data_IF_413918675918
#
_entry.id   IF_413918675918
#
_cell.length_a   1.000
_cell.length_b   1.000
_cell.length_c   1.000
_cell.angle_alpha   90.00
_cell.angle_beta   90.00
_cell.angle_gamma   90.00
#
_symmetry.space_group_name_H-M   'P 1'
#
loop_
_entity.id
_entity.type
_entity.pdbx_description
1 polymer ?
#
# COMPACT_ATOMS: atom_id res chain seq x y z
N UNK A 1 -7.77 2.82 -4.07
CA UNK A 1 -7.41 2.52 -2.94
C UNK A 1 -8.25 2.82 -2.14
N UNK A 2 -8.73 2.66 -0.57
CA UNK A 2 -10.03 3.34 0.35
C UNK A 2 -9.54 4.12 1.36
N UNK A 3 -8.15 4.15 1.23
CA UNK A 3 -7.72 5.26 2.57
C UNK A 3 -6.65 6.15 2.68
N UNK A 4 -6.24 7.27 2.58
CA UNK A 4 -5.29 8.07 2.33
C UNK A 4 -3.95 7.50 3.06
N UNK A 5 -2.71 7.58 2.42
CA UNK A 5 -1.51 7.28 2.66
C UNK A 5 -0.54 8.11 1.96
N UNK A 6 1.05 8.17 2.45
CA UNK A 6 2.03 9.15 1.50
C UNK A 6 3.34 8.44 1.87
N UNK A 7 4.18 9.08 1.39
CA UNK A 7 5.56 8.43 1.23
C UNK A 7 6.08 8.36 2.73
N UNK A 8 6.91 7.42 3.68
CA UNK A 8 6.89 6.93 4.92
C UNK A 8 5.95 7.08 5.92
N UNK A 9 4.65 6.50 5.60
CA UNK A 9 3.62 6.15 6.16
C UNK A 9 4.02 4.78 6.74
N UNK A 10 3.72 4.33 7.74
CA UNK A 10 3.89 2.72 8.07
C UNK A 10 2.63 1.94 7.70
N UNK A 11 2.25 0.88 7.28
CA UNK A 11 1.50 0.39 6.57
C UNK A 11 1.55 -1.33 7.32
N UNK A 12 0.13 -1.94 7.40
CA UNK A 12 0.31 -2.96 8.01
C UNK A 12 -0.76 -4.09 7.22
N UNK A 13 0.19 -5.33 6.68
CA UNK A 13 -0.72 -5.43 5.15
C UNK A 13 -1.33 -7.12 6.54
N UNK A 14 -2.40 -7.27 6.35
CA UNK A 14 -3.34 -8.54 6.71
C UNK A 14 -3.90 -9.19 6.12
N UNK A 15 -4.21 -10.65 6.36
CA UNK A 15 -5.30 -11.30 5.69
C UNK A 15 -5.22 -12.86 6.25
N UNK A 16 -5.94 -13.96 6.02
CA UNK A 16 -6.30 -15.07 6.20
C UNK A 16 -5.27 -15.58 5.83
N UNK A 17 -3.87 -15.68 5.14
CA UNK A 17 -3.17 -16.72 4.74
C UNK A 17 -1.74 -15.67 5.21
N UNK A 18 -1.53 -14.73 5.36
CA UNK A 18 -0.47 -14.20 5.97
C UNK A 18 0.10 -13.84 7.19
N UNK A 19 1.14 -13.65 7.89
CA UNK A 19 1.19 -13.23 9.17
C UNK A 19 1.00 -11.77 9.06
N UNK A 20 0.20 -10.78 10.03
CA UNK A 20 0.41 -9.70 9.98
C UNK A 20 1.74 -9.04 9.61
N UNK A 21 2.18 -8.17 8.51
CA UNK A 21 3.16 -7.60 8.85
C UNK A 21 3.63 -6.20 8.23
N UNK A 22 3.88 -5.32 8.64
CA UNK A 22 4.08 -3.63 8.55
C UNK A 22 4.78 -3.39 7.67
N UNK A 23 4.87 -2.37 6.74
CA UNK A 23 6.41 -1.48 6.16
C UNK A 23 6.18 -0.02 5.82
N UNK A 24 7.41 0.19 5.43
CA UNK A 24 7.32 1.71 5.31
C UNK A 24 7.08 1.68 3.87
N UNK A 25 6.20 2.91 3.65
CA UNK A 25 5.89 2.94 1.96
C UNK A 25 6.72 3.77 1.40
N UNK A 26 8.22 3.12 0.51
CA UNK A 26 9.28 4.07 -0.16
C UNK A 26 8.92 4.68 -1.27
N UNK A 27 8.00 4.23 -1.95
CA UNK A 27 7.49 5.24 -3.27
C UNK A 27 6.04 4.94 -3.87
N UNK A 28 5.17 5.26 -4.00
CA UNK A 28 3.77 5.33 -4.98
C UNK A 28 3.86 5.67 -6.58
N UNK A 29 3.24 4.29 -7.07
CA UNK A 29 3.24 4.66 -8.62
C UNK A 29 1.81 4.51 -8.93
N UNK A 30 1.00 5.69 -9.58
CA UNK A 30 -0.42 5.33 -9.48
C UNK A 30 -0.79 4.62 -11.30
N UNK A 31 -1.94 4.55 -11.65
CA UNK A 31 -1.92 3.60 -12.87
C UNK A 31 -0.99 4.31 -14.07
N UNK A 32 -0.92 5.39 -14.30
CA UNK A 32 -0.18 6.19 -15.04
C UNK A 32 1.04 5.64 -15.27
N UNK A 33 1.47 5.27 -14.21
CA UNK A 33 2.88 4.73 -14.03
C UNK A 33 4.05 5.77 -13.86
N UNK A 34 3.14 7.06 -13.39
CA UNK A 34 3.67 8.33 -12.49
C UNK A 34 4.25 7.98 -10.81
N UNK A 35 5.00 8.51 -10.75
CA UNK A 35 5.42 8.80 -9.10
C UNK A 35 4.50 9.70 -8.56
N UNK A 36 4.14 8.87 -7.26
CA UNK A 36 3.11 10.17 -6.77
C UNK A 36 3.81 10.26 -5.12
N UNK A 37 3.84 11.53 -4.51
CA UNK A 37 4.06 11.63 -2.81
C UNK A 37 3.02 11.22 -1.56
N UNK A 38 1.85 11.48 -2.68
CA UNK A 38 0.61 11.20 -1.58
C UNK A 38 -0.19 10.31 -2.46
N UNK A 39 -0.90 8.85 -2.49
CA UNK A 39 -2.24 8.68 -2.41
C UNK A 39 -3.22 9.22 -2.09
N UNK A 40 -4.00 9.84 -2.64
CA UNK A 40 -5.60 10.33 -2.09
C UNK A 40 -6.65 9.83 -2.62
N UNK A 41 -6.79 9.64 -3.84
CA UNK A 41 -7.58 9.63 -4.57
C UNK A 41 -8.33 8.48 -4.43
N UNK A 42 -9.72 8.57 -3.93
CA UNK A 42 -10.45 6.76 -3.87
C UNK A 42 -10.58 5.89 -5.24
N UNK A 43 -10.86 4.56 -4.60
CA UNK A 43 -10.45 4.02 -6.15
C UNK A 43 -9.37 3.77 -7.29
N UNK A 44 -8.91 4.71 -6.57
CA UNK A 44 -7.41 4.68 -7.75
C UNK A 44 -6.32 3.49 -7.42
N UNK A 45 -6.30 2.76 -8.64
CA UNK A 45 -4.77 1.80 -8.49
C UNK A 45 -3.21 2.40 -8.45
N UNK A 46 -2.92 2.12 -7.16
CA UNK A 46 -1.57 2.23 -7.07
C UNK A 46 -0.55 1.30 -6.53
N UNK A 47 0.74 1.25 -7.14
CA UNK A 47 1.48 0.37 -6.90
C UNK A 47 2.40 0.68 -5.67
N UNK A 48 2.83 0.14 -4.72
CA UNK A 48 3.59 0.19 -3.74
C UNK A 48 4.56 -0.33 -3.44
N UNK A 49 6.02 -0.81 -3.54
CA UNK A 49 7.13 -1.93 -3.24
C UNK A 49 6.80 -2.32 -1.52
N UNK A 50 6.52 -4.11 -1.85
CA UNK A 50 6.28 -3.87 -0.06
C UNK A 50 7.52 -5.50 -0.38
N UNK A 51 8.31 -5.58 0.78
CA UNK A 51 9.73 -6.10 0.94
C UNK A 51 9.39 -7.60 1.47
N UNK A 52 8.23 -8.26 1.52
CA UNK A 52 7.37 -9.30 1.95
C UNK A 52 6.74 -9.84 1.01
N UNK A 53 5.97 -11.20 0.76
CA UNK A 53 4.93 -11.91 -0.35
C UNK A 53 3.53 -11.56 0.36
N UNK A 54 2.97 -10.99 -0.55
CA UNK A 54 1.36 -10.82 -0.69
C UNK A 54 0.40 -11.32 -1.39
N UNK A 55 -0.78 -11.78 -1.27
CA UNK A 55 -1.59 -12.77 -1.85
C UNK A 55 -2.72 -11.59 -2.44
N UNK A 56 -3.17 -11.99 -3.54
CA UNK A 56 -4.15 -11.25 -3.73
C UNK A 56 -5.62 -11.35 -2.93
N UNK A 57 -5.89 -9.89 -2.96
CA UNK A 57 -7.32 -9.92 -1.60
C UNK A 57 -6.43 -9.41 -0.02
N UNK A 58 -5.52 -9.82 -0.02
CA UNK A 58 -5.20 -9.06 1.25
C UNK A 58 -5.08 -7.80 1.02
N UNK A 59 -5.52 -7.51 2.60
CA UNK A 59 -5.64 -5.98 3.14
C UNK A 59 -4.57 -5.12 3.48
N UNK A 60 -4.97 -3.87 3.52
CA UNK A 60 -3.68 -2.68 4.15
C UNK A 60 -4.09 -1.89 4.67
N UNK A 61 -4.00 -1.74 6.38
CA UNK A 61 -4.50 -0.71 6.98
C UNK A 61 -3.22 0.48 7.62
N UNK A 62 -3.65 1.38 8.06
CA UNK A 62 -2.53 2.69 8.31
C UNK A 62 -2.73 1.89 9.77
N UNK A 63 -1.53 1.86 10.69
CA UNK A 63 -0.82 1.68 11.96
C UNK A 63 -1.08 3.22 12.41
#
# INVERSE_FOLDING_TARGET
>A
MRNVFTINDELEVFGPKIDNESFIVQSIVNGDNCKIDIANQPMTEVRVPIPFTVYPEDMIRRK
#
